data_IF_176438511916
#
_entry.id   IF_176438511916
#
_cell.length_a   1.000
_cell.length_b   1.000
_cell.length_c   1.000
_cell.angle_alpha   90.00
_cell.angle_beta   90.00
_cell.angle_gamma   90.00
#
_symmetry.space_group_name_H-M   'P 1'
#
loop_
_entity.id
_entity.type
_entity.pdbx_description
1 polymer ?
#
# COMPACT_ATOMS: atom_id res chain seq x y z
N UNK A 1 16.48 -41.20 -12.04
CA UNK A 1 16.00 -41.29 -13.24
C UNK A 1 15.51 -39.93 -13.97
N UNK A 2 15.36 -39.36 -14.45
CA UNK A 2 15.14 -38.11 -15.42
C UNK A 2 13.78 -38.17 -15.72
N UNK A 3 12.66 -37.67 -14.31
CA UNK A 3 11.01 -37.53 -14.77
C UNK A 3 10.76 -36.64 -16.04
N UNK A 4 10.34 -37.07 -17.29
CA UNK A 4 10.38 -36.74 -18.29
C UNK A 4 8.91 -35.58 -17.79
N UNK A 5 8.99 -34.26 -18.13
CA UNK A 5 7.92 -33.45 -18.63
C UNK A 5 6.95 -33.79 -19.22
N UNK A 6 5.52 -33.76 -18.81
CA UNK A 6 4.32 -33.77 -19.73
C UNK A 6 4.24 -33.06 -20.86
N UNK A 7 3.63 -33.57 -21.84
CA UNK A 7 4.00 -32.68 -23.06
C UNK A 7 2.79 -32.33 -23.94
N UNK A 8 1.35 -32.70 -22.53
CA UNK A 8 0.08 -32.68 -23.08
C UNK A 8 -1.03 -32.41 -21.71
N UNK A 9 -1.74 -31.64 -21.92
CA UNK A 9 -2.77 -31.12 -20.69
C UNK A 9 -4.03 -31.54 -21.10
N UNK A 10 -5.02 -32.39 -20.30
CA UNK A 10 -6.53 -32.00 -20.61
C UNK A 10 -7.47 -30.67 -20.38
N UNK A 11 -7.87 -30.41 -21.53
CA UNK A 11 -8.81 -28.98 -21.31
C UNK A 11 -10.22 -29.23 -20.16
N UNK A 12 -9.92 -28.11 -19.38
CA UNK A 12 -10.73 -27.83 -18.23
C UNK A 12 -12.12 -27.62 -18.78
N UNK A 13 -12.84 -27.49 -19.91
CA UNK A 13 -13.90 -27.51 -20.80
C UNK A 13 -14.70 -28.61 -21.53
N UNK A 14 -13.97 -29.45 -22.50
CA UNK A 14 -14.41 -30.14 -23.29
C UNK A 14 -13.82 -31.83 -23.05
N UNK A 15 -12.28 -31.52 -22.00
CA UNK A 15 -11.50 -33.05 -21.28
C UNK A 15 -10.97 -33.30 -22.79
N UNK A 16 -10.57 -33.06 -23.62
CA UNK A 16 -9.85 -32.98 -24.28
C UNK A 16 -8.40 -32.99 -24.43
N UNK A 17 -7.37 -34.29 -25.13
CA UNK A 17 -6.28 -33.60 -24.66
C UNK A 17 -5.30 -32.58 -25.36
N UNK A 18 -4.77 -31.96 -24.56
CA UNK A 18 -4.32 -30.76 -25.48
C UNK A 18 -2.46 -30.38 -25.66
N UNK A 19 -2.25 -29.66 -26.49
CA UNK A 19 -0.44 -29.14 -25.97
C UNK A 19 -0.52 -28.36 -24.37
N UNK A 20 0.86 -29.06 -23.60
CA UNK A 20 0.83 -28.37 -22.00
C UNK A 20 1.03 -26.65 -21.88
N UNK A 21 1.17 -25.84 -23.06
CA UNK A 21 1.58 -25.22 -23.15
C UNK A 21 -0.15 -23.51 -23.84
N UNK A 22 -0.44 -24.58 -24.25
CA UNK A 22 -1.98 -24.31 -25.08
C UNK A 22 -2.96 -23.38 -24.24
N UNK A 23 -2.88 -21.73 -24.73
CA UNK A 23 -3.66 -20.87 -23.79
C UNK A 23 -5.24 -21.12 -23.77
N UNK A 24 -5.38 -21.70 -25.16
CA UNK A 24 -6.75 -21.63 -25.89
C UNK A 24 -7.00 -23.35 -26.31
N UNK A 25 -8.32 -23.37 -25.78
CA UNK A 25 -8.56 -25.03 -26.80
C UNK A 25 -8.58 -24.66 -27.84
N UNK A 26 -7.91 -25.53 -28.57
CA UNK A 26 -7.95 -25.66 -30.25
C UNK A 26 -9.65 -26.58 -30.63
N UNK A 27 -10.36 -27.55 -30.00
CA UNK A 27 -11.72 -28.01 -29.79
C UNK A 27 -12.63 -27.41 -29.47
N UNK A 28 -12.72 -26.71 -28.34
CA UNK A 28 -13.90 -25.85 -27.82
C UNK A 28 -13.55 -24.37 -27.60
N UNK A 29 -12.24 -23.76 -28.42
CA UNK A 29 -11.79 -22.75 -28.02
C UNK A 29 -11.97 -21.99 -26.65
N UNK A 30 -12.29 -22.44 -25.67
CA UNK A 30 -12.56 -21.79 -25.04
C UNK A 30 -10.50 -21.29 -24.27
N UNK A 31 -10.61 -20.21 -23.44
CA UNK A 31 -9.48 -20.15 -22.50
C UNK A 31 -9.06 -20.94 -21.48
N UNK A 32 -7.85 -21.32 -21.33
CA UNK A 32 -7.09 -22.82 -20.65
C UNK A 32 -6.44 -21.87 -18.93
N UNK A 33 -5.76 -20.56 -19.49
CA UNK A 33 -5.51 -19.76 -18.62
C UNK A 33 -5.58 -18.86 -17.21
N UNK A 34 -5.72 -19.13 -16.35
CA UNK A 34 -6.53 -18.07 -15.49
C UNK A 34 -7.20 -19.21 -14.10
N UNK A 35 -6.33 -19.50 -13.21
CA UNK A 35 -6.52 -19.65 -11.43
C UNK A 35 -5.75 -19.26 -10.95
N UNK A 36 -5.65 -18.20 -10.32
CA UNK A 36 -4.61 -17.96 -9.28
C UNK A 36 -4.75 -19.34 -8.66
N UNK A 37 -3.75 -19.35 -7.73
CA UNK A 37 -4.03 -20.26 -6.12
C UNK A 37 -5.23 -19.43 -4.86
N UNK A 38 -6.30 -20.28 -5.14
CA UNK A 38 -7.24 -20.00 -4.34
C UNK A 38 -6.11 -20.45 -2.91
N UNK A 39 -5.44 -19.77 -2.30
CA UNK A 39 -5.18 -19.62 -0.58
C UNK A 39 -6.19 -19.43 -0.09
N UNK A 40 -7.56 -20.56 0.48
CA UNK A 40 -8.19 -20.03 1.19
C UNK A 40 -7.70 -19.24 3.09
N UNK A 41 -7.10 -18.31 2.93
CA UNK A 41 -6.98 -17.58 4.41
C UNK A 41 -7.58 -17.12 5.12
N UNK A 42 -8.74 -18.34 6.20
CA UNK A 42 -9.70 -18.01 7.32
C UNK A 42 -9.32 -16.58 7.86
N UNK A 43 -9.66 -15.35 7.63
CA UNK A 43 -9.46 -14.70 8.84
C UNK A 43 -11.00 -14.79 9.42
N UNK A 44 -10.75 -15.08 10.28
CA UNK A 44 -11.49 -15.18 11.81
C UNK A 44 -11.61 -13.62 12.19
N UNK A 45 -12.59 -12.79 11.43
CA UNK A 45 -12.63 -11.77 12.55
C UNK A 45 -13.92 -11.46 14.03
N UNK A 46 -13.04 -11.85 14.86
CA UNK A 46 -13.42 -12.00 15.78
C UNK A 46 -13.94 -10.40 16.32
N UNK A 47 -15.36 -10.63 15.89
CA UNK A 47 -16.17 -9.04 16.51
C UNK A 47 -16.55 -8.97 17.89
N UNK A 48 -16.34 -7.98 18.49
CA UNK A 48 -15.83 -7.72 19.99
C UNK A 48 -16.78 -6.46 19.72
N UNK A 49 -17.64 -6.68 19.91
CA UNK A 49 -19.12 -6.04 20.31
C UNK A 49 -18.98 -5.84 21.68
N UNK A 50 -18.71 -4.67 22.24
CA UNK A 50 -19.00 -4.39 23.44
C UNK A 50 -18.91 -2.89 23.39
N UNK A 51 -19.95 -2.27 23.22
CA UNK A 51 -21.26 -2.31 24.50
C UNK A 51 -21.27 -0.69 25.40
N UNK A 52 -21.16 0.08 24.47
CA UNK A 52 -20.81 1.17 24.82
C UNK A 52 -22.20 2.11 25.79
N UNK A 53 -22.81 2.25 27.04
CA UNK A 53 -23.92 2.99 27.79
C UNK A 53 -23.74 4.77 27.24
N UNK A 54 -24.76 4.84 27.78
CA UNK A 54 -25.03 6.19 27.31
C UNK A 54 -23.98 7.33 28.22
N UNK A 55 -24.00 8.44 28.34
CA UNK A 55 -24.68 9.38 29.28
C UNK A 55 -23.80 11.17 28.46
N UNK A 56 -24.41 12.06 28.15
CA UNK A 56 -24.42 13.51 28.51
C UNK A 56 -23.42 13.78 28.06
N UNK A 57 -23.28 15.38 27.14
CA UNK A 57 -24.50 16.64 27.54
C UNK A 57 -24.02 17.44 26.90
N UNK A 58 -24.34 18.72 26.21
CA UNK A 58 -24.49 19.92 26.32
C UNK A 58 -23.62 20.53 24.52
N UNK A 59 -24.63 21.29 23.93
CA UNK A 59 -25.04 22.62 23.81
C UNK A 59 -23.87 23.50 24.42
N UNK A 60 -23.56 24.99 23.34
CA UNK A 60 -24.82 25.44 21.82
C UNK A 60 -23.66 26.67 21.67
N UNK A 61 -24.00 27.37 20.31
CA UNK A 61 -23.70 28.70 19.97
C UNK A 61 -22.49 28.75 19.49
N UNK A 62 -21.97 29.56 18.57
CA UNK A 62 -22.64 30.76 17.44
C UNK A 62 -22.06 31.93 17.82
N UNK A 63 -21.56 33.06 16.35
CA UNK A 63 -21.66 34.28 16.28
C UNK A 63 -20.41 34.85 16.85
N UNK A 64 -19.89 36.30 15.91
CA UNK A 64 -19.90 36.69 14.48
C UNK A 64 -18.83 37.94 14.66
N UNK A 65 -18.83 38.19 13.55
CA UNK A 65 -18.24 39.42 13.44
C UNK A 65 -16.70 39.95 12.80
N UNK A 66 -16.45 40.23 12.10
CA UNK A 66 -16.08 41.18 10.63
C UNK A 66 -15.86 42.78 11.68
N UNK A 67 -15.35 43.51 10.31
CA UNK A 67 -15.07 43.82 9.25
C UNK A 67 -13.71 44.93 8.88
N UNK A 68 -13.83 45.37 7.64
CA UNK A 68 -13.02 46.98 7.30
C UNK A 68 -12.05 46.60 6.45
N UNK A 69 -11.62 47.57 5.27
CA UNK A 69 -12.42 48.21 4.01
C UNK A 69 -10.93 48.69 3.70
N UNK A 70 -11.63 49.01 1.85
CA UNK A 70 -10.77 50.32 1.31
C UNK A 70 -9.45 49.46 0.71
N UNK A 71 -8.95 50.55 -0.73
CA UNK A 71 -10.56 50.85 -1.57
C UNK A 71 -8.66 51.61 -3.05
N UNK A 72 -9.04 51.73 -4.21
CA UNK A 72 -8.38 52.98 -5.10
C UNK A 72 -7.42 51.81 -6.02
N UNK A 73 -7.23 51.87 -7.61
CA UNK A 73 -7.80 52.57 -8.43
C UNK A 73 -6.91 54.19 -8.77
N UNK A 74 -5.97 53.62 -10.06
CA UNK A 74 -6.39 54.20 -11.32
C UNK A 74 -5.65 54.16 -12.40
N UNK A 75 -5.98 53.67 -13.59
CA UNK A 75 -5.53 54.36 -14.85
C UNK A 75 -4.43 53.24 -15.63
N UNK A 76 -4.58 53.10 -17.41
CA UNK A 76 -4.86 53.20 -18.17
C UNK A 76 -4.36 53.76 -19.45
N UNK A 77 -4.39 53.26 -21.21
CA UNK A 77 -3.40 53.47 -22.09
C UNK A 77 -2.87 52.47 -22.51
N UNK A 78 -3.18 51.51 -23.64
CA UNK A 78 -2.89 51.85 -24.78
C UNK A 78 -1.83 52.23 -25.88
N UNK A 79 -0.93 51.58 -27.13
CA UNK A 79 -1.25 51.41 -28.24
C UNK A 79 -0.79 50.29 -28.57
N UNK A 80 -0.47 49.35 -29.67
CA UNK A 80 0.22 48.98 -31.02
C UNK A 80 1.56 48.85 -31.11
N UNK A 81 1.69 47.48 -32.29
CA UNK A 81 2.76 46.88 -33.24
C UNK A 81 4.47 46.84 -33.17
N UNK A 82 4.69 45.80 -33.93
CA UNK A 82 4.40 44.36 -34.50
C UNK A 82 5.38 44.00 -35.07
N UNK A 83 5.64 42.68 -35.49
CA UNK A 83 6.64 41.67 -36.00
C UNK A 83 7.94 41.63 -35.64
N UNK A 84 8.62 40.55 -35.23
CA UNK A 84 8.61 39.12 -36.61
C UNK A 84 9.08 37.41 -36.00
N UNK A 85 8.16 36.69 -36.29
CA UNK A 85 8.77 35.09 -36.54
C UNK A 85 10.24 34.76 -35.90
N UNK A 86 10.48 34.09 -35.72
CA UNK A 86 10.28 32.09 -35.67
C UNK A 86 10.88 31.29 -34.57
N UNK A 87 9.97 30.22 -33.94
CA UNK A 87 10.09 28.95 -33.54
C UNK A 87 11.71 28.66 -32.52
N UNK A 88 11.55 28.17 -31.34
CA UNK A 88 11.84 26.84 -31.12
C UNK A 88 11.18 26.53 -29.93
N UNK A 89 9.97 25.89 -29.92
CA UNK A 89 9.06 25.22 -28.75
C UNK A 89 10.03 24.62 -27.56
N UNK A 90 10.59 24.83 -26.63
CA UNK A 90 10.64 23.66 -25.74
C UNK A 90 9.71 24.69 -24.75
N UNK A 91 8.74 23.82 -24.65
CA UNK A 91 7.65 23.87 -24.00
C UNK A 91 7.89 23.37 -22.15
N UNK A 92 8.83 24.10 -21.47
CA UNK A 92 7.92 24.14 -19.77
C UNK A 92 6.72 24.83 -19.96
N UNK A 93 5.81 24.31 -19.86
CA UNK A 93 4.48 24.62 -19.27
C UNK A 93 4.40 24.56 -17.81
N UNK A 94 4.50 26.03 -17.32
CA UNK A 94 4.12 26.41 -16.27
C UNK A 94 2.73 26.85 -16.38
N UNK A 95 1.70 25.78 -16.68
CA UNK A 95 0.65 25.56 -16.76
C UNK A 95 -0.16 27.05 -15.40
N UNK A 96 -1.03 27.91 -15.45
CA UNK A 96 -1.59 28.90 -14.60
C UNK A 96 -1.95 28.27 -13.37
N UNK A 97 -1.91 28.43 -12.33
CA UNK A 97 -3.18 27.89 -11.31
C UNK A 97 -4.13 28.03 -10.93
N UNK A 98 -4.75 28.79 -12.21
CA UNK A 98 -6.23 29.77 -11.91
C UNK A 98 -7.35 28.32 -12.91
N UNK A 99 -6.91 27.36 -12.98
CA UNK A 99 -8.06 26.20 -13.64
C UNK A 99 -7.67 25.19 -13.24
N UNK A 100 -7.13 24.44 -11.76
CA UNK A 100 -7.33 22.57 -11.43
C UNK A 100 -9.09 23.07 -11.30
N UNK A 101 -9.63 21.80 -11.46
CA UNK A 101 -10.72 21.14 -11.12
C UNK A 101 -11.18 20.99 -9.76
N UNK A 102 -12.19 21.17 -9.26
CA UNK A 102 -12.74 20.99 -7.79
C UNK A 102 -12.10 19.55 -7.22
N UNK A 103 -12.26 18.73 -8.55
CA UNK A 103 -12.31 16.97 -7.92
C UNK A 103 -11.02 16.72 -7.72
N UNK A 104 -10.05 17.40 -8.74
CA UNK A 104 -8.50 17.61 -8.26
C UNK A 104 -7.32 17.72 -7.16
N UNK A 105 -8.23 18.90 -7.26
CA UNK A 105 -8.24 19.39 -5.40
C UNK A 105 -8.48 18.86 -4.20
N UNK A 106 -9.67 18.15 -4.52
CA UNK A 106 -10.53 17.32 -3.63
C UNK A 106 -9.39 15.75 -3.11
N UNK A 107 -8.91 15.28 -4.83
CA UNK A 107 -7.78 13.98 -4.49
C UNK A 107 -6.64 14.42 -3.86
N UNK A 108 -6.28 15.85 -4.28
CA UNK A 108 -4.82 15.81 -3.20
C UNK A 108 -4.68 16.36 -1.72
N UNK A 109 -5.91 16.90 -1.60
CA UNK A 109 -6.13 16.74 0.09
C UNK A 109 -6.42 15.82 0.55
N UNK A 110 -7.10 14.80 0.22
CA UNK A 110 -7.21 13.15 0.39
C UNK A 110 -5.84 12.40 0.25
N UNK A 111 -5.15 12.85 -1.24
CA UNK A 111 -3.72 12.15 -0.95
C UNK A 111 -2.84 12.73 0.35
N UNK A 112 -2.41 13.84 0.68
CA UNK A 112 -2.39 14.06 1.64
C UNK A 112 -2.25 14.03 2.94
N UNK A 113 -3.73 13.91 3.55
CA UNK A 113 -4.76 12.69 4.38
C UNK A 113 -4.18 11.74 4.46
N UNK A 114 -4.07 10.89 3.62
CA UNK A 114 -3.98 9.66 3.53
C UNK A 114 -2.07 9.18 3.68
N UNK A 115 -1.47 10.14 3.45
CA UNK A 115 0.27 10.02 3.73
C UNK A 115 0.45 10.46 4.51
N UNK A 116 -0.09 11.20 5.57
CA UNK A 116 0.34 11.89 6.99
C UNK A 116 -0.46 10.94 7.94
N UNK A 117 -1.63 10.47 7.12
CA UNK A 117 -2.14 9.68 9.22
C UNK A 117 -2.07 8.15 8.58
N UNK A 118 -1.86 7.85 7.41
CA UNK A 118 -1.64 5.99 7.36
C UNK A 118 -0.51 5.70 6.32
N UNK A 119 0.40 6.80 6.47
CA UNK A 119 2.19 6.53 5.82
C UNK A 119 1.85 6.10 3.95
N UNK A 120 0.62 5.74 3.21
CA UNK A 120 0.48 5.42 2.33
C UNK A 120 1.89 5.24 1.20
N UNK A 121 1.89 4.45 0.49
CA UNK A 121 3.20 4.08 -0.88
C UNK A 121 2.28 5.42 -1.58
N UNK A 122 2.91 5.59 -2.59
CA UNK A 122 3.10 6.30 -3.82
C UNK A 122 1.78 5.26 -4.66
N UNK A 123 2.02 4.26 -4.72
CA UNK A 123 1.28 2.87 -5.55
C UNK A 123 -0.50 2.70 -4.76
N UNK A 124 -0.14 2.56 -3.67
CA UNK A 124 -1.38 2.09 -2.74
C UNK A 124 -2.32 3.34 -2.75
N UNK A 125 -1.60 4.86 -2.70
CA UNK A 125 -2.62 5.90 -2.54
C UNK A 125 -3.42 6.42 -4.07
N UNK A 126 -2.81 5.82 -4.79
CA UNK A 126 -3.44 5.95 -5.82
C UNK A 126 -4.28 4.95 -5.93
N UNK A 127 -3.98 4.02 -6.05
CA UNK A 127 -5.58 2.65 -5.40
C UNK A 127 -6.50 3.06 -4.68
N UNK A 128 -6.66 3.78 -3.28
CA UNK A 128 -7.29 4.42 -2.71
C UNK A 128 -8.13 4.90 -3.28
N UNK A 129 -6.81 6.09 -3.70
CA UNK A 129 -7.85 7.27 -4.62
C UNK A 129 -9.37 6.71 -5.58
N UNK A 130 -8.52 5.72 -6.45
CA UNK A 130 -9.58 5.35 -7.50
C UNK A 130 -10.31 4.28 -7.28
N UNK A 131 -10.18 3.44 -6.10
CA UNK A 131 -11.13 2.16 -5.27
C UNK A 131 -12.30 2.46 -5.65
N UNK A 132 -13.38 1.97 -5.93
CA UNK A 132 -14.82 1.65 -6.15
C UNK A 132 -15.19 1.28 -4.31
N UNK A 133 -14.41 1.21 -3.51
CA UNK A 133 -14.65 1.20 -1.98
C UNK A 133 -14.60 2.56 -1.66
N UNK A 134 -12.90 3.12 -2.17
CA UNK A 134 -12.43 3.96 -1.62
C UNK A 134 -13.25 5.26 -1.89
N UNK A 135 -12.32 6.27 -2.08
CA UNK A 135 -12.54 7.74 -2.79
C UNK A 135 -13.47 8.16 -4.30
N UNK A 136 -13.38 7.12 -5.12
CA UNK A 136 -13.25 6.89 -6.28
C UNK A 136 -13.61 8.01 -7.37
N UNK A 137 -12.52 8.84 -6.79
CA UNK A 137 -11.68 9.61 -7.67
C UNK A 137 -11.33 9.36 -9.24
N UNK A 138 -11.82 9.84 -10.32
CA UNK A 138 -11.22 10.01 -11.46
C UNK A 138 -9.84 9.61 -11.66
N UNK A 139 -8.97 8.32 -12.41
CA UNK A 139 -7.78 8.61 -12.79
C UNK A 139 -7.07 9.65 -12.77
N UNK A 140 -7.75 10.70 -13.47
CA UNK A 140 -7.08 12.01 -14.21
C UNK A 140 -6.37 12.90 -12.33
N UNK A 141 -8.07 12.73 -11.93
CA UNK A 141 -7.46 13.45 -10.77
C UNK A 141 -6.51 12.84 -9.44
N UNK A 142 -6.75 11.80 -9.54
CA UNK A 142 -5.85 10.87 -8.28
C UNK A 142 -4.15 11.00 -9.28
N UNK A 143 -4.38 10.90 -10.53
CA UNK A 143 -3.31 10.76 -10.78
C UNK A 143 -2.38 12.51 -10.48
N UNK A 144 -3.11 13.30 -10.78
CA UNK A 144 -2.86 15.00 -10.31
C UNK A 144 -2.45 15.03 -8.94
N UNK A 145 -3.20 14.36 -8.28
CA UNK A 145 -2.97 13.99 -6.76
C UNK A 145 -1.49 13.43 -6.22
N UNK A 146 -1.73 12.34 -7.14
CA UNK A 146 0.14 11.93 -6.86
C UNK A 146 1.41 12.62 -7.25
N UNK A 147 0.96 13.38 -8.08
CA UNK A 147 1.77 14.10 -9.07
C UNK A 147 2.27 15.50 -8.30
N UNK A 148 1.39 15.87 -7.41
CA UNK A 148 1.55 17.34 -6.60
C UNK A 148 1.23 16.75 -4.54
N UNK A 149 0.88 15.87 -4.26
CA UNK A 149 0.98 15.50 -2.95
C UNK A 149 2.46 15.79 -2.44
N UNK A 150 2.67 16.87 -1.48
CA UNK A 150 4.09 16.89 -0.96
C UNK A 150 4.04 15.59 -0.14
N UNK A 151 5.13 15.07 -0.06
CA UNK A 151 5.08 13.79 0.64
C UNK A 151 6.37 13.28 0.54
N UNK A 152 6.94 12.96 2.33
CA UNK A 152 8.55 11.71 1.99
C UNK A 152 7.94 10.23 2.01
N UNK A 153 8.19 9.85 0.83
CA UNK A 153 7.75 8.67 0.59
C UNK A 153 9.09 7.47 1.51
N UNK A 154 9.83 8.17 1.65
CA UNK A 154 11.32 7.48 2.76
C UNK A 154 10.41 7.08 3.98
N UNK A 155 10.07 8.38 4.67
CA UNK A 155 9.07 8.53 5.84
C UNK A 155 8.04 7.84 6.03
N UNK A 156 7.57 8.00 4.82
CA UNK A 156 6.03 6.39 5.15
C UNK A 156 6.18 5.84 5.11
N UNK A 157 7.48 5.16 3.99
CA UNK A 157 7.78 3.53 4.47
C UNK A 157 8.14 3.31 6.04
N UNK A 158 9.12 4.23 6.65
CA UNK A 158 9.53 3.86 7.75
C UNK A 158 8.92 3.66 9.11
N UNK A 159 7.79 4.70 8.54
CA UNK A 159 6.27 4.55 9.26
C UNK A 159 5.50 3.33 9.85
N UNK A 160 5.27 3.03 8.15
CA UNK A 160 4.45 1.84 8.14
C UNK A 160 5.34 0.58 8.66
N UNK A 161 6.65 0.40 8.37
CA UNK A 161 7.66 -0.47 8.37
C UNK A 161 7.46 -0.38 10.37
N UNK A 162 7.60 0.55 10.85
CA UNK A 162 7.84 0.27 12.60
C UNK A 162 6.06 0.48 13.13
N UNK A 163 4.74 0.60 12.17
CA UNK A 163 3.56 -0.23 13.12
C UNK A 163 3.53 -1.39 12.58
N UNK A 164 4.38 -1.88 11.60
CA UNK A 164 4.16 -3.47 11.74
C UNK A 164 5.63 -3.93 12.36
N UNK A 165 6.62 -3.27 12.62
CA UNK A 165 7.75 -3.41 13.92
C UNK A 165 6.56 -4.18 15.16
N UNK A 166 6.29 -3.14 15.67
CA UNK A 166 5.38 -2.59 16.81
C UNK A 166 4.17 -3.56 17.39
N UNK A 167 3.04 -3.60 16.01
CA UNK A 167 2.14 -4.42 16.52
C UNK A 167 2.25 -5.85 15.85
N UNK A 168 3.14 -6.22 14.70
CA UNK A 168 3.21 -7.94 14.73
C UNK A 168 4.57 -8.37 14.45
N UNK A 169 5.47 -7.05 15.00
CA UNK A 169 6.95 -8.45 15.62
C UNK A 169 7.26 -8.90 14.15
N UNK A 170 7.01 -8.45 13.24
CA UNK A 170 7.91 -8.62 11.82
C UNK A 170 9.71 -9.48 12.18
N UNK A 171 10.04 -9.90 11.08
CA UNK A 171 11.55 -10.06 10.90
C UNK A 171 11.80 -9.06 10.11
N UNK A 172 13.02 -8.76 10.26
CA UNK A 172 13.51 -7.66 8.76
C UNK A 172 13.37 -8.45 7.38
N UNK A 173 13.17 -9.36 7.29
CA UNK A 173 13.11 -9.95 5.76
C UNK A 173 11.24 -9.80 6.07
N UNK A 174 10.91 -10.80 6.36
CA UNK A 174 9.71 -10.36 6.46
C UNK A 174 8.66 -8.85 6.33
N UNK A 175 8.97 -7.97 7.02
CA UNK A 175 8.69 -6.40 6.92
C UNK A 175 9.02 -5.96 5.76
N UNK A 176 10.38 -6.14 5.11
CA UNK A 176 10.73 -5.93 3.50
C UNK A 176 9.79 -6.34 2.70
N UNK A 177 9.56 -7.66 3.10
CA UNK A 177 8.54 -8.54 1.63
C UNK A 177 7.27 -7.53 1.60
N UNK A 178 6.45 -7.50 2.92
CA UNK A 178 5.23 -6.90 3.40
C UNK A 178 5.34 -5.29 2.81
N UNK A 179 6.39 -4.63 2.35
CA UNK A 179 6.46 -3.43 1.81
C UNK A 179 5.99 -3.58 0.57
N UNK A 180 6.91 -3.80 -0.02
CA UNK A 180 7.59 -4.30 -1.73
C UNK A 180 6.06 -4.76 -1.99
N UNK A 181 5.46 -5.88 -1.32
CA UNK A 181 4.11 -6.95 -1.22
C UNK A 181 3.32 -6.00 -2.65
N UNK A 182 2.50 -6.91 -3.24
CA UNK A 182 1.61 -5.99 -4.38
C UNK A 182 0.21 -5.95 -3.39
N UNK A 183 -0.23 -7.40 -2.72
CA UNK A 183 -1.17 -7.38 -2.08
C UNK A 183 -1.01 -6.51 -0.66
N UNK A 184 0.04 -5.89 -0.16
CA UNK A 184 1.06 -5.27 0.95
C UNK A 184 1.03 -4.17 0.50
N UNK A 185 2.17 -3.59 1.10
CA UNK A 185 2.14 -1.63 0.78
C UNK A 185 2.71 -1.13 -0.42
N UNK A 186 3.31 -1.96 -1.28
CA UNK A 186 3.82 -1.43 -2.67
C UNK A 186 4.31 -0.36 -2.81
N UNK A 187 5.21 0.11 -1.73
CA UNK A 187 6.36 0.41 -1.65
C UNK A 187 7.78 0.13 -3.21
N UNK A 188 8.05 1.07 -3.72
CA UNK A 188 9.24 0.75 -4.30
C UNK A 188 10.28 0.02 -3.44
N UNK A 189 11.48 -0.60 -4.33
CA UNK A 189 12.26 -1.70 -3.56
C UNK A 189 13.27 -0.62 -2.52
N UNK A 190 13.74 0.44 -2.99
CA UNK A 190 14.52 1.82 -2.54
C UNK A 190 13.79 2.07 -1.61
N UNK A 191 12.52 2.52 -1.12
CA UNK A 191 11.95 2.80 0.20
C UNK A 191 11.56 1.83 0.74
N UNK A 192 11.59 0.54 0.36
CA UNK A 192 11.38 -0.40 1.71
C UNK A 192 12.78 -0.71 2.01
N UNK A 193 13.43 -0.65 1.57
CA UNK A 193 14.91 -0.83 1.50
C UNK A 193 15.60 -0.05 3.10
N UNK A 194 15.29 1.37 2.24
CA UNK A 194 15.25 2.54 3.46
C UNK A 194 14.19 2.36 4.51
N UNK A 195 13.46 1.57 4.68
CA UNK A 195 12.72 1.79 6.02
C UNK A 195 13.23 0.67 6.90
N UNK A 196 13.30 -0.54 6.30
CA UNK A 196 14.35 -1.50 7.06
C UNK A 196 15.52 -1.73 7.71
N UNK A 197 15.44 -0.49 6.87
CA UNK A 197 17.76 -0.18 7.25
C UNK A 197 17.18 1.15 8.12
N UNK A 198 16.42 1.57 8.36
CA UNK A 198 16.40 2.39 9.17
C UNK A 198 15.26 2.57 11.04
N UNK A 199 13.93 1.77 10.47
CA UNK A 199 13.82 1.06 11.61
C UNK A 199 14.25 0.66 13.08
N UNK A 200 14.27 1.19 14.45
CA UNK A 200 14.76 0.58 15.29
C UNK A 200 13.55 -0.15 15.86
N UNK A 201 14.34 -1.55 15.91
CA UNK A 201 13.59 -2.38 16.72
C UNK A 201 14.91 -3.63 17.05
N UNK A 202 14.71 -4.15 18.20
CA UNK A 202 15.32 -5.07 18.77
C UNK A 202 14.32 -6.79 18.33
N UNK A 203 15.52 -7.17 17.31
CA UNK A 203 15.20 -8.60 16.00
C UNK A 203 14.97 -9.41 17.26
N UNK A 204 15.67 -9.87 18.23
CA UNK A 204 15.60 -10.68 19.28
C UNK A 204 14.40 -11.13 19.80
N UNK A 205 14.18 -9.56 20.66
CA UNK A 205 12.18 -9.47 20.99
C UNK A 205 11.36 -9.89 19.87
N UNK A 206 11.35 -9.25 19.12
CA UNK A 206 10.09 -9.65 18.25
C UNK A 206 10.43 -11.26 17.48
N UNK A 207 11.53 -12.04 17.32
CA UNK A 207 11.22 -13.20 17.44
C UNK A 207 11.12 -14.07 18.62
N UNK A 208 11.28 -13.59 19.82
CA UNK A 208 10.14 -14.15 21.31
C UNK A 208 9.04 -13.89 20.92
N UNK A 209 8.12 -12.37 20.71
CA UNK A 209 6.81 -12.44 20.45
C UNK A 209 6.33 -12.99 20.00
N UNK A 210 6.98 -13.23 18.69
CA UNK A 210 5.93 -14.31 17.19
C UNK A 210 6.11 -15.82 18.29
N UNK A 211 7.43 -16.54 18.95
CA UNK A 211 7.50 -17.59 19.30
C UNK A 211 6.47 -17.87 20.22
N UNK A 212 6.44 -16.92 21.15
CA UNK A 212 5.32 -16.57 22.36
C UNK A 212 3.99 -17.01 21.61
N UNK A 213 3.78 -16.05 20.46
CA UNK A 213 2.39 -16.28 20.39
C UNK A 213 2.02 -17.44 19.37
N UNK A 214 3.57 -18.24 18.58
CA UNK A 214 2.84 -19.66 18.50
C UNK A 214 2.42 -20.69 19.47
N UNK A 215 3.48 -20.63 20.42
CA UNK A 215 3.57 -21.71 21.84
C UNK A 215 1.82 -21.68 22.44
N UNK A 216 1.34 -20.03 22.66
CA UNK A 216 -0.19 -19.51 23.11
C UNK A 216 -1.36 -20.08 22.27
N UNK A 217 -1.17 -19.52 21.24
CA UNK A 217 -2.16 -19.75 20.09
C UNK A 217 -2.36 -21.21 19.07
N UNK A 218 -1.21 -21.89 18.94
CA UNK A 218 -1.31 -23.06 17.76
C UNK A 218 -0.27 -23.79 18.75
N UNK A 219 -0.06 -24.15 20.70
CA UNK A 219 0.40 -25.42 21.06
C UNK A 219 1.66 -25.68 20.47
N UNK A 220 2.52 -24.85 19.87
CA UNK A 220 3.29 -25.54 18.81
C UNK A 220 4.63 -26.22 19.78
N UNK A 221 5.79 -27.46 19.70
CA UNK A 221 6.72 -27.35 20.12
C UNK A 221 8.18 -26.24 19.91
N UNK A 222 9.08 -26.10 20.48
CA UNK A 222 10.26 -25.68 20.82
C UNK A 222 10.85 -25.75 19.57
N UNK A 223 10.77 -26.95 18.93
CA UNK A 223 11.76 -27.39 17.63
C UNK A 223 10.20 -26.89 16.31
N UNK A 224 9.30 -27.14 16.38
CA UNK A 224 8.19 -26.61 15.34
C UNK A 224 8.36 -25.18 15.04
N UNK A 225 8.38 -24.48 16.06
CA UNK A 225 8.36 -22.56 16.41
C UNK A 225 9.67 -22.70 15.66
N UNK A 226 10.76 -23.17 16.06
CA UNK A 226 12.44 -22.59 15.64
C UNK A 226 12.13 -22.53 13.82
N UNK A 227 11.38 -24.00 13.05
CA UNK A 227 11.77 -24.21 11.85
C UNK A 227 10.54 -23.01 11.08
N UNK A 228 9.64 -22.76 11.62
CA UNK A 228 8.55 -21.68 11.61
C UNK A 228 9.24 -20.12 11.36
N UNK A 229 9.80 -20.09 12.47
CA UNK A 229 10.70 -18.90 12.66
C UNK A 229 11.57 -18.44 11.27
N UNK A 230 12.28 -19.44 10.83
CA UNK A 230 13.52 -19.45 10.06
C UNK A 230 12.80 -20.00 8.51
N UNK A 231 11.84 -20.38 8.39
CA UNK A 231 11.15 -20.63 7.59
C UNK A 231 11.47 -19.44 6.29
N UNK A 232 11.07 -20.02 5.10
CA UNK A 232 11.38 -18.79 3.74
C UNK A 232 9.24 -18.44 3.32
N UNK A 233 8.54 -19.62 3.67
CA UNK A 233 7.53 -19.07 3.93
C UNK A 233 6.92 -18.64 5.10
N UNK A 234 7.57 -18.90 6.54
CA UNK A 234 7.48 -18.53 7.56
C UNK A 234 8.01 -17.22 7.91
N UNK A 235 8.37 -17.02 9.12
CA UNK A 235 8.74 -15.63 10.00
C UNK A 235 10.39 -15.01 9.26
N UNK A 236 10.71 -15.76 8.66
CA UNK A 236 12.39 -15.58 7.72
C UNK A 236 13.36 -14.70 9.17
N UNK A 237 13.01 -15.02 10.16
CA UNK A 237 13.85 -14.72 11.10
C UNK A 237 15.05 -15.01 10.74
N UNK A 238 16.68 -14.96 11.23
CA UNK A 238 18.05 -15.30 11.05
C UNK A 238 17.72 -16.84 11.85
N UNK A 239 18.59 -17.37 12.19
CA UNK A 239 18.95 -18.58 13.12
C UNK A 239 19.29 -18.13 14.64
N UNK A 240 20.41 -17.53 14.12
CA UNK A 240 20.80 -16.35 15.62
C UNK A 240 19.23 -15.84 15.96
N UNK A 241 18.62 -14.92 15.95
CA UNK A 241 17.45 -14.81 16.08
C UNK A 241 16.20 -15.59 17.01
N UNK A 242 16.14 -16.78 15.94
CA UNK A 242 15.24 -17.85 16.26
C UNK A 242 15.76 -18.95 17.43
N UNK A 243 17.13 -19.05 17.56
CA UNK A 243 17.79 -19.57 18.58
C UNK A 243 17.70 -18.65 20.10
N UNK A 244 17.94 -17.78 20.00
CA UNK A 244 17.55 -16.34 20.60
C UNK A 244 15.81 -16.74 21.65
N UNK A 245 15.01 -17.33 20.19
CA UNK A 245 13.46 -16.67 20.79
C UNK A 245 13.15 -18.30 21.63
N UNK A 246 13.82 -19.29 21.10
CA UNK A 246 13.82 -20.72 21.65
C UNK A 246 14.19 -20.88 23.23
N UNK A 247 15.66 -20.54 23.22
CA UNK A 247 16.02 -20.02 24.72
C UNK A 247 15.41 -19.40 25.42
N UNK A 248 14.61 -18.26 25.28
CA UNK A 248 14.17 -17.77 25.93
C UNK A 248 12.17 -18.32 26.33
N UNK A 249 12.07 -18.95 25.54
CA UNK A 249 10.82 -19.68 25.75
C UNK A 249 10.42 -20.45 27.07
N UNK A 250 9.16 -20.38 27.82
CA UNK A 250 9.17 -20.68 28.94
C UNK A 250 8.27 -22.37 28.95
#
# INVERSE_FOLDING_TARGET
MKKEKPTTKICKYCKTEIPFDAKVCPQCRKKQGGSGCLVAIGVVVAIGVLGSCFAGGGSSTETTAAPTEAASAVATSETTAEATTVAESVAKTTAPEANVPTEYKSALKKAGTYSDTMHMSKARLYDQLTSEYGEKFSAEAAQYAIDNVDADWNANALANAQNYNDTMHMSKARLYDQLVSDAGEKFTEEEAQYAVDNVKADWNENALATAKNYQDTMAMSPEAIRSQLTSDAGEKFTAEEADYAISHLE
#
